data_IF_901118982252
#
_entry.id   IF_901118982252
#
_cell.length_a   1.000
_cell.length_b   1.000
_cell.length_c   1.000
_cell.angle_alpha   90.00
_cell.angle_beta   90.00
_cell.angle_gamma   90.00
#
_symmetry.space_group_name_H-M   'P 1'
#
loop_
_entity.id
_entity.type
_entity.pdbx_description
1 polymer ?
#
# COMPACT_ATOMS: atom_id res chain seq x y z
N UNK A 1 35.92 -37.26 -36.12
CA UNK A 1 35.93 -35.90 -36.07
C UNK A 1 34.70 -35.26 -35.77
N UNK A 2 34.08 -35.39 -37.09
CA UNK A 2 32.28 -34.56 -37.74
C UNK A 2 31.73 -35.00 -36.09
N UNK A 3 31.52 -36.00 -35.53
CA UNK A 3 30.70 -36.50 -34.33
C UNK A 3 31.27 -35.91 -33.12
N UNK A 4 32.77 -35.58 -32.97
CA UNK A 4 32.96 -34.92 -32.04
C UNK A 4 32.87 -33.90 -31.29
N UNK A 5 32.70 -33.31 -32.65
CA UNK A 5 31.59 -31.40 -32.47
C UNK A 5 31.07 -31.19 -32.40
N UNK A 6 29.98 -31.73 -33.02
CA UNK A 6 28.58 -32.07 -32.62
C UNK A 6 28.02 -32.45 -30.95
N UNK A 7 28.53 -33.53 -30.53
CA UNK A 7 28.63 -33.33 -29.02
C UNK A 7 29.01 -32.78 -27.93
N UNK A 8 30.35 -32.43 -28.21
CA UNK A 8 30.99 -31.30 -28.34
C UNK A 8 30.11 -30.05 -27.82
N UNK A 9 29.40 -29.26 -29.05
CA UNK A 9 28.54 -28.39 -29.19
C UNK A 9 26.90 -28.78 -28.36
N UNK A 10 26.57 -29.83 -28.21
CA UNK A 10 25.56 -30.06 -27.33
C UNK A 10 25.62 -29.90 -25.93
N UNK A 11 26.77 -30.69 -25.37
CA UNK A 11 27.47 -30.31 -24.15
C UNK A 11 27.74 -29.58 -23.33
N UNK A 12 28.08 -28.50 -24.65
CA UNK A 12 28.14 -27.35 -23.94
C UNK A 12 27.48 -26.31 -23.56
N UNK A 13 26.10 -26.37 -24.82
CA UNK A 13 24.48 -25.61 -24.82
C UNK A 13 23.84 -26.18 -23.50
N UNK A 14 24.10 -27.29 -23.00
CA UNK A 14 23.30 -28.21 -22.15
C UNK A 14 23.77 -27.65 -20.58
N UNK A 15 25.30 -27.62 -20.61
CA UNK A 15 26.01 -27.07 -19.73
C UNK A 15 25.19 -25.38 -19.46
N UNK A 16 25.19 -24.89 -20.55
CA UNK A 16 25.11 -23.23 -20.15
C UNK A 16 23.76 -23.15 -19.89
N UNK A 17 23.03 -24.12 -20.33
CA UNK A 17 21.20 -24.03 -19.84
C UNK A 17 21.32 -24.12 -18.57
N UNK A 18 21.78 -25.06 -18.03
CA UNK A 18 21.77 -25.77 -16.70
C UNK A 18 22.19 -24.46 -15.75
N UNK A 19 23.80 -23.76 -16.53
CA UNK A 19 23.81 -22.65 -15.44
C UNK A 19 23.09 -21.78 -15.82
N UNK A 20 22.33 -21.40 -16.20
CA UNK A 20 21.35 -20.27 -16.62
C UNK A 20 19.99 -20.22 -15.86
N UNK A 21 19.36 -22.20 -15.75
CA UNK A 21 18.56 -22.33 -15.13
C UNK A 21 18.84 -22.62 -13.27
N UNK A 22 19.89 -22.94 -13.44
CA UNK A 22 20.65 -22.95 -11.95
C UNK A 22 20.83 -21.22 -11.38
N UNK A 23 21.04 -20.60 -12.11
CA UNK A 23 21.32 -18.58 -11.16
C UNK A 23 20.38 -18.64 -11.60
N UNK A 24 18.98 -18.96 -12.44
CA UNK A 24 17.59 -18.21 -11.76
C UNK A 24 16.78 -18.83 -11.15
N UNK A 25 16.94 -19.93 -10.51
CA UNK A 25 16.85 -20.44 -9.24
C UNK A 25 17.08 -20.54 -8.02
N UNK A 26 18.70 -19.86 -7.71
CA UNK A 26 19.14 -18.90 -7.02
C UNK A 26 18.90 -18.09 -6.59
N UNK A 27 18.44 -17.42 -7.94
CA UNK A 27 18.10 -15.72 -7.71
C UNK A 27 16.73 -15.75 -6.88
N UNK A 28 15.95 -16.58 -7.69
CA UNK A 28 14.20 -16.54 -6.95
C UNK A 28 14.31 -17.14 -5.46
N UNK A 29 15.35 -18.30 -5.05
CA UNK A 29 15.60 -18.37 -3.53
C UNK A 29 16.09 -17.44 -2.71
N UNK A 30 17.21 -16.22 -3.09
CA UNK A 30 18.00 -15.34 -2.77
C UNK A 30 16.56 -14.47 -2.46
N UNK A 31 15.89 -14.02 -3.09
CA UNK A 31 14.72 -13.27 -3.02
C UNK A 31 13.97 -13.46 -2.26
N UNK A 32 13.15 -14.59 -2.22
CA UNK A 32 12.54 -15.50 -0.92
C UNK A 32 12.92 -15.33 -0.08
N UNK A 33 14.15 -15.87 0.36
CA UNK A 33 14.76 -15.38 1.84
C UNK A 33 15.34 -14.21 2.63
N UNK A 34 14.98 -12.96 1.34
CA UNK A 34 15.22 -11.68 1.70
C UNK A 34 13.92 -11.22 2.12
N UNK A 35 12.82 -11.55 1.60
CA UNK A 35 11.47 -11.07 1.63
C UNK A 35 11.39 -12.15 3.30
N UNK A 36 11.86 -13.27 3.75
CA UNK A 36 11.04 -13.44 4.85
C UNK A 36 12.63 -13.43 6.16
N UNK A 37 13.26 -13.01 5.40
CA UNK A 37 14.19 -11.78 6.71
C UNK A 37 13.51 -10.63 6.79
N UNK A 38 13.39 -9.64 5.69
CA UNK A 38 13.19 -8.47 6.40
C UNK A 38 11.75 -8.81 6.71
N UNK A 39 10.74 -9.60 6.49
CA UNK A 39 9.41 -9.84 7.37
C UNK A 39 9.55 -9.88 8.74
N UNK A 40 10.72 -10.43 9.33
CA UNK A 40 11.27 -10.86 10.68
C UNK A 40 11.31 -9.54 11.38
N UNK A 41 11.94 -8.12 10.67
CA UNK A 41 12.30 -7.04 11.08
C UNK A 41 11.28 -6.14 10.93
N UNK A 42 9.80 -6.86 10.34
CA UNK A 42 8.92 -5.91 10.46
C UNK A 42 8.70 -5.08 8.78
N UNK A 43 9.63 -5.68 8.15
CA UNK A 43 9.74 -5.20 6.47
C UNK A 43 8.98 -5.69 5.72
N UNK A 44 8.47 -5.30 4.38
CA UNK A 44 7.79 -6.35 3.51
C UNK A 44 8.65 -5.48 2.09
N UNK A 45 9.26 -6.18 1.56
CA UNK A 45 9.22 -5.90 -0.06
C UNK A 45 8.22 -5.03 -0.81
N UNK A 46 8.39 -3.65 -1.21
CA UNK A 46 7.24 -3.34 -2.39
C UNK A 46 6.98 -4.15 -3.45
N UNK A 47 5.64 -4.45 -3.75
CA UNK A 47 5.23 -5.44 -5.04
C UNK A 47 5.96 -4.28 -6.27
N UNK A 48 6.47 -4.85 -7.16
CA UNK A 48 6.40 -4.06 -8.81
C UNK A 48 5.29 -3.09 -8.93
N UNK A 49 4.44 -3.56 -9.04
CA UNK A 49 3.00 -2.57 -8.92
C UNK A 49 3.03 -1.42 -8.45
N UNK A 50 3.43 -1.75 -6.98
CA UNK A 50 3.22 -0.82 -5.99
C UNK A 50 4.48 0.42 -6.13
N UNK A 51 5.46 0.08 -6.86
CA UNK A 51 6.61 0.42 -6.76
C UNK A 51 6.47 1.43 -8.04
N UNK A 52 6.27 0.95 -9.30
CA UNK A 52 5.81 1.89 -9.93
C UNK A 52 5.24 3.05 -10.15
N UNK A 53 4.00 3.28 -9.07
CA UNK A 53 2.86 3.96 -8.72
C UNK A 53 3.48 4.62 -7.59
N UNK A 54 4.54 4.43 -6.87
CA UNK A 54 5.43 5.29 -5.89
C UNK A 54 6.19 6.04 -6.53
N UNK A 55 6.47 6.61 -7.21
CA UNK A 55 7.29 7.12 -8.51
C UNK A 55 6.14 8.79 -8.64
N UNK A 56 5.76 9.33 -7.91
CA UNK A 56 5.14 10.60 -8.27
C UNK A 56 5.62 11.36 -8.84
N UNK A 57 5.53 12.27 -9.79
CA UNK A 57 5.68 13.76 -10.28
C UNK A 57 5.06 14.53 -9.80
N UNK A 58 5.59 15.75 -9.89
CA UNK A 58 5.12 17.01 -9.54
C UNK A 58 3.81 17.37 -10.34
N UNK A 59 2.64 17.56 -9.37
CA UNK A 59 1.49 17.55 -10.20
C UNK A 59 0.43 16.09 -10.88
N UNK A 60 0.95 14.97 -10.33
CA UNK A 60 0.58 13.59 -10.89
C UNK A 60 0.68 12.90 -9.53
N UNK A 61 -0.27 12.89 -8.38
CA UNK A 61 -0.20 12.20 -7.12
C UNK A 61 -1.69 10.61 -7.67
N UNK A 62 -1.48 9.73 -6.89
CA UNK A 62 -1.62 8.96 -7.62
C UNK A 62 -2.73 8.14 -6.22
N UNK A 63 -3.48 9.32 -5.80
CA UNK A 63 -4.37 9.29 -4.89
C UNK A 63 -5.50 8.84 -5.47
N UNK A 64 -6.31 7.50 -4.85
CA UNK A 64 -7.68 6.65 -5.40
C UNK A 64 -8.74 7.47 -4.15
N UNK A 65 -9.86 7.64 -4.20
CA UNK A 65 -10.56 7.63 -2.98
C UNK A 65 -12.41 7.64 -3.27
N UNK A 66 -12.77 8.42 -2.07
CA UNK A 66 -14.50 8.90 -2.74
C UNK A 66 -14.77 8.89 -0.82
N UNK A 67 -16.57 8.54 -1.13
CA UNK A 67 -17.21 8.73 0.10
C UNK A 67 -18.38 8.37 0.17
N UNK A 68 -18.93 7.32 1.26
CA UNK A 68 -19.99 6.58 1.38
C UNK A 68 -20.39 7.56 3.00
N UNK A 69 -21.96 7.79 2.48
CA UNK A 69 -23.64 7.68 3.25
C UNK A 69 -23.88 6.66 3.78
N UNK A 70 -23.56 6.91 4.77
CA UNK A 70 -24.14 4.90 6.29
C UNK A 70 -25.09 6.01 6.72
N UNK A 71 -26.15 5.10 7.64
CA UNK A 71 -26.66 5.35 8.57
C UNK A 71 -25.53 6.11 9.58
N UNK A 72 -26.39 6.87 10.39
CA UNK A 72 -26.01 7.68 11.69
C UNK A 72 -24.77 6.75 12.40
N UNK A 73 -23.18 7.24 12.36
CA UNK A 73 -22.26 6.67 13.44
C UNK A 73 -21.51 7.87 13.86
N UNK A 74 -21.07 7.20 15.29
CA UNK A 74 -20.13 7.88 15.77
C UNK A 74 -18.70 8.30 15.91
N UNK A 75 -18.01 8.96 15.65
CA UNK A 75 -16.80 9.52 15.57
C UNK A 75 -15.78 8.01 16.11
N UNK A 76 -16.55 8.33 17.25
CA UNK A 76 -15.46 7.24 18.19
C UNK A 76 -15.89 6.04 18.19
N UNK A 77 -17.01 5.32 18.06
CA UNK A 77 -17.71 4.05 17.62
C UNK A 77 -16.77 3.63 16.30
N UNK A 78 -17.20 4.71 15.42
CA UNK A 78 -16.34 4.05 13.80
C UNK A 78 -14.95 3.76 14.20
N UNK A 79 -14.12 4.49 14.65
CA UNK A 79 -12.80 4.78 14.83
C UNK A 79 -12.30 3.05 16.11
N UNK A 80 -13.22 3.31 17.01
CA UNK A 80 -12.82 1.88 17.38
C UNK A 80 -13.04 0.75 17.01
N UNK A 81 -14.32 0.34 16.19
CA UNK A 81 -14.76 -0.41 15.42
C UNK A 81 -13.03 -1.23 14.19
N UNK A 82 -13.16 0.40 13.54
CA UNK A 82 -12.19 0.19 12.63
C UNK A 82 -10.59 -0.08 12.87
N UNK A 83 -10.61 0.19 14.00
CA UNK A 83 -9.51 -0.23 14.79
C UNK A 83 -9.14 -1.49 14.88
N UNK A 84 -10.06 -2.45 15.76
CA UNK A 84 -10.04 -4.00 15.74
C UNK A 84 -10.27 -4.49 14.92
N UNK A 85 -11.09 -3.91 13.78
CA UNK A 85 -11.71 -5.36 13.04
C UNK A 85 -10.97 -4.80 11.47
N UNK A 86 -10.31 -3.31 11.47
CA UNK A 86 -9.39 -3.29 10.29
C UNK A 86 -7.70 -3.27 10.65
N UNK A 87 -7.51 -2.22 11.54
CA UNK A 87 -6.18 -1.98 11.58
C UNK A 87 -5.63 -2.70 12.08
N UNK A 88 -5.94 -3.83 13.36
CA UNK A 88 -5.56 -4.95 13.91
C UNK A 88 -5.55 -6.73 13.03
N UNK A 89 -6.17 -6.31 12.13
CA UNK A 89 -6.28 -7.75 11.42
C UNK A 89 -5.23 -7.30 10.18
N UNK A 90 -5.37 -6.27 9.37
CA UNK A 90 -4.66 -5.92 8.19
C UNK A 90 -3.66 -5.39 8.70
N UNK A 91 -2.09 -5.98 8.08
CA UNK A 91 -1.04 -5.75 8.36
C UNK A 91 -0.84 -4.15 7.77
N UNK A 92 -1.19 -3.92 6.27
CA UNK A 92 -0.93 -3.15 5.21
C UNK A 92 -1.60 -2.08 6.08
N UNK A 93 -2.12 -1.80 6.78
CA UNK A 93 -3.25 -0.74 7.40
C UNK A 93 -2.20 -0.08 8.25
N UNK A 94 -1.52 -0.98 8.91
CA UNK A 94 -0.21 -0.39 10.36
C UNK A 94 0.76 -0.43 9.15
N UNK A 95 1.29 0.22 8.51
CA UNK A 95 2.42 0.04 7.43
C UNK A 95 2.53 1.69 6.96
N UNK A 96 4.36 1.91 6.41
CA UNK A 96 4.32 2.92 5.99
C UNK A 96 5.59 3.06 5.13
N UNK A 97 5.58 3.65 4.41
CA UNK A 97 6.41 3.56 3.11
C UNK A 97 7.91 4.18 3.84
N UNK A 98 9.10 3.47 3.49
CA UNK A 98 10.65 4.03 3.19
C UNK A 98 11.45 3.40 2.31
N UNK A 99 12.39 3.88 2.49
CA UNK A 99 13.36 3.59 1.56
C UNK A 99 14.90 3.48 2.62
N UNK A 100 15.37 1.77 2.26
CA UNK A 100 16.45 1.66 2.91
C UNK A 100 17.55 0.58 1.61
N UNK A 101 18.63 1.31 1.26
CA UNK A 101 19.66 0.16 0.16
C UNK A 101 19.04 0.28 -0.71
N UNK A 102 18.48 1.87 -1.18
CA UNK A 102 18.21 1.90 -2.29
C UNK A 102 16.92 0.88 -2.87
N UNK A 103 16.37 0.33 -2.13
CA UNK A 103 15.26 -0.50 -2.15
C UNK A 103 13.62 0.48 -1.16
N UNK A 104 12.57 0.48 -1.87
CA UNK A 104 11.25 1.08 -1.38
C UNK A 104 10.80 -0.08 -0.30
N UNK A 105 10.50 -0.42 0.49
CA UNK A 105 9.88 -1.05 1.65
C UNK A 105 8.97 -0.31 2.65
N UNK A 106 7.73 -1.51 2.75
CA UNK A 106 6.87 -1.28 3.62
C UNK A 106 7.18 -1.77 5.30
N UNK A 107 7.13 -0.37 6.27
CA UNK A 107 7.70 -1.33 7.44
C UNK A 107 6.41 -1.01 8.18
N UNK A 108 6.13 -2.09 9.07
CA UNK A 108 5.46 -1.64 10.05
C UNK A 108 5.44 -1.02 11.19
N UNK A 109 4.29 -0.11 11.70
CA UNK A 109 4.32 0.70 12.39
C UNK A 109 3.70 0.15 13.54
N UNK A 110 3.88 1.14 14.85
CA UNK A 110 2.65 0.65 15.94
C UNK A 110 1.06 0.97 15.60
N UNK A 111 0.21 -0.35 15.40
CA UNK A 111 -1.44 0.09 15.12
C UNK A 111 -1.82 1.50 15.96
N UNK A 112 -1.50 1.50 16.66
CA UNK A 112 -1.92 2.90 17.50
C UNK A 112 -2.08 4.03 16.91
N UNK A 113 -0.56 4.32 16.13
CA UNK A 113 -0.24 5.64 15.70
C UNK A 113 -1.32 5.30 14.45
N UNK A 114 -1.05 4.24 13.63
CA UNK A 114 -1.92 3.89 12.41
C UNK A 114 -3.53 4.48 12.51
N UNK A 115 -3.81 4.22 13.87
CA UNK A 115 -5.40 4.75 14.59
C UNK A 115 -5.77 6.48 14.11
N UNK A 116 -4.47 6.92 14.09
CA UNK A 116 -4.42 8.67 13.79
C UNK A 116 -5.01 9.24 13.12
N UNK A 117 -4.95 8.11 11.72
CA UNK A 117 -5.39 8.48 10.19
C UNK A 117 -6.86 8.41 9.91
N UNK A 118 -7.65 8.51 11.20
CA UNK A 118 -9.02 8.45 11.41
C UNK A 118 -9.38 9.52 11.92
N UNK A 119 -9.72 10.61 10.94
CA UNK A 119 -9.97 12.43 11.58
C UNK A 119 -11.43 12.78 11.98
N UNK A 120 -11.86 13.32 12.67
CA UNK A 120 -13.59 13.80 12.74
C UNK A 120 -13.19 14.63 11.54
N UNK A 121 -14.43 14.77 10.76
CA UNK A 121 -14.51 16.09 10.01
C UNK A 121 -14.76 16.91 10.81
N UNK A 122 -13.74 18.50 10.96
CA UNK A 122 -14.52 19.81 11.18
C UNK A 122 -15.00 20.85 10.25
N UNK A 123 -15.65 20.17 9.43
CA UNK A 123 -16.08 20.58 8.32
C UNK A 123 -17.47 20.67 8.08
N UNK A 124 -18.51 21.40 8.05
CA UNK A 124 -20.30 21.15 7.81
C UNK A 124 -20.29 21.08 6.45
N UNK A 125 -20.51 19.46 6.29
CA UNK A 125 -21.05 18.34 4.92
C UNK A 125 -22.22 18.18 5.24
N UNK A 126 -23.11 18.82 4.44
CA UNK A 126 -24.62 18.15 4.72
C UNK A 126 -25.35 17.77 3.18
N UNK A 127 -24.61 18.13 2.27
CA UNK A 127 -24.95 17.24 0.78
C UNK A 127 -23.78 16.11 0.27
N UNK A 128 -24.50 15.58 -0.79
CA UNK A 128 -23.42 14.70 -1.60
C UNK A 128 -22.67 16.15 -2.41
N UNK A 129 -22.99 16.60 -2.80
CA UNK A 129 -21.56 17.84 -3.69
C UNK A 129 -20.63 18.68 -2.31
N UNK A 130 -21.13 18.54 -1.36
CA UNK A 130 -20.22 19.14 -0.67
C UNK A 130 -19.16 17.59 -0.10
N UNK A 131 -20.01 16.84 -0.33
CA UNK A 131 -18.54 15.02 0.53
C UNK A 131 -17.47 15.23 -1.37
N UNK A 132 -18.53 14.87 -2.57
CA UNK A 132 -17.70 15.73 -3.91
C UNK A 132 -16.85 16.58 -3.55
N UNK A 133 -17.00 17.78 -3.41
CA UNK A 133 -15.91 18.60 -3.44
C UNK A 133 -14.84 18.72 -2.30
N UNK A 134 -15.22 18.01 -1.06
CA UNK A 134 -14.27 17.93 -0.26
C UNK A 134 -13.22 16.64 -0.71
N UNK A 135 -13.85 15.59 -1.02
CA UNK A 135 -12.83 14.07 -1.63
C UNK A 135 -12.25 14.79 -2.36
N UNK A 136 -12.65 15.65 -3.91
CA UNK A 136 -11.65 15.78 -4.60
C UNK A 136 -10.46 17.19 -3.86
N UNK A 137 -10.97 17.65 -3.06
CA UNK A 137 -9.92 18.64 -2.45
C UNK A 137 -8.66 17.73 -1.55
N UNK A 138 -9.17 17.01 -0.78
CA UNK A 138 -8.02 16.09 -0.82
C UNK A 138 -7.50 15.20 -1.61
N UNK A 139 -7.72 14.87 -2.31
CA UNK A 139 -7.26 13.37 -3.44
C UNK A 139 -6.37 14.85 -4.33
N UNK A 140 -6.11 16.38 -4.21
CA UNK A 140 -5.21 16.99 -5.11
C UNK A 140 -3.96 17.23 -4.18
N UNK A 141 -3.81 17.00 -3.00
CA UNK A 141 -3.19 17.07 -1.58
C UNK A 141 -2.27 15.74 -1.92
N UNK A 142 -0.97 16.05 -1.89
CA UNK A 142 0.12 15.30 -1.66
C UNK A 142 0.01 14.15 -0.43
N UNK A 143 -0.17 12.98 -0.29
CA UNK A 143 0.46 12.32 0.70
C UNK A 143 1.61 11.94 1.74
N UNK A 144 1.70 12.47 2.89
CA UNK A 144 2.79 12.20 3.74
C UNK A 144 3.59 11.15 3.67
N UNK A 145 4.48 10.62 2.78
CA UNK A 145 5.24 9.19 2.66
C UNK A 145 5.62 8.21 4.24
N UNK A 146 5.87 9.85 5.04
CA UNK A 146 5.73 9.14 6.53
C UNK A 146 5.12 8.42 7.72
N UNK A 147 4.01 8.67 6.85
CA UNK A 147 2.57 8.40 7.68
C UNK A 147 1.90 7.18 6.63
N UNK A 148 0.91 6.26 7.46
CA UNK A 148 0.17 5.14 6.73
C UNK A 148 -0.65 6.07 5.63
N UNK A 149 -0.46 5.14 4.41
CA UNK A 149 -0.90 6.02 2.62
C UNK A 149 -2.39 5.57 2.73
N UNK A 150 -3.24 5.89 3.56
CA UNK A 150 -4.58 6.60 3.83
C UNK A 150 -5.05 6.89 4.84
N UNK A 151 -6.29 7.32 5.11
CA UNK A 151 -7.04 8.55 5.85
C UNK A 151 -8.30 8.45 5.59
N UNK A 152 -9.07 8.34 6.93
CA UNK A 152 -10.51 8.64 6.78
C UNK A 152 -10.95 10.16 7.54
N UNK A 153 -12.15 10.72 6.92
CA UNK A 153 -12.77 12.06 7.22
C UNK A 153 -14.22 11.05 7.65
N UNK A 154 -14.56 11.21 9.13
CA UNK A 154 -15.81 11.22 9.41
C UNK A 154 -16.47 12.46 9.67
N UNK A 155 -17.94 12.44 8.78
CA UNK A 155 -18.97 13.55 8.77
C UNK A 155 -19.73 12.73 9.76
N UNK A 156 -20.27 13.46 11.21
CA UNK A 156 -21.01 12.41 12.27
C UNK A 156 -22.59 13.00 11.80
N UNK A 157 -22.70 14.28 11.72
CA UNK A 157 -23.72 14.75 11.00
C UNK A 157 -23.94 15.40 9.75
N UNK A 158 -23.56 14.40 8.93
CA UNK A 158 -24.46 14.75 7.59
C UNK A 158 -25.75 14.61 7.43
N UNK A 159 -26.37 14.37 7.72
CA UNK A 159 -27.84 14.62 7.99
C UNK A 159 -28.50 13.99 9.11
N UNK A 160 -29.80 14.48 9.68
CA UNK A 160 -30.89 13.54 11.26
C UNK A 160 -30.08 12.32 11.46
N UNK A 161 -30.02 11.63 10.46
CA UNK A 161 -29.85 10.21 10.82
C UNK A 161 -28.70 9.29 9.65
N UNK A 162 -27.67 10.36 8.76
CA UNK A 162 -26.94 9.70 8.07
C UNK A 162 -25.44 10.15 8.28
N UNK A 163 -24.26 9.60 8.54
CA UNK A 163 -23.02 10.27 8.58
C UNK A 163 -22.66 9.65 7.05
N UNK A 164 -21.40 10.89 6.73
CA UNK A 164 -20.87 10.55 5.48
C UNK A 164 -18.85 9.89 6.30
N UNK A 165 -18.36 9.15 5.54
CA UNK A 165 -17.24 8.71 5.20
C UNK A 165 -16.38 9.10 4.19
N UNK A 166 -15.45 9.70 4.27
CA UNK A 166 -14.61 10.33 3.24
C UNK A 166 -13.32 9.85 3.20
N UNK A 167 -12.88 8.83 2.01
CA UNK A 167 -11.82 8.16 2.32
C UNK A 167 -10.95 8.61 1.47
N UNK A 168 -9.37 8.79 1.46
CA UNK A 168 -7.87 8.72 0.81
C UNK A 168 -7.27 8.00 0.82
N UNK A 169 -6.36 6.95 -0.18
CA UNK A 169 -5.31 6.30 -0.17
C UNK A 169 -4.54 6.60 -1.45
N UNK A 170 -3.07 6.50 -1.34
CA UNK A 170 -2.74 6.70 -1.79
C UNK A 170 -2.44 4.66 -3.38
N UNK A 171 -2.57 4.75 -4.25
CA UNK A 171 -2.24 3.64 -5.04
C UNK A 171 -1.75 2.37 -4.94
N UNK A 172 -0.62 2.74 -4.48
CA UNK A 172 0.34 1.83 -4.04
C UNK A 172 0.24 1.20 -2.65
N UNK A 173 -0.95 1.53 -2.23
CA UNK A 173 -1.45 1.19 -0.29
C UNK A 173 -2.26 0.04 -0.92
#
# INVERSE_FOLDING_TARGET
LKYGVLHGCILGSLLYYFGVIYGLLLFVLFFYLLERVLDKFGYQVMYSGDLMISFEAPRRNHNIGGYFIIDKIDFEEFAEDFYTRGILQVRKLSTVLVEKFGLKLWRDIDKRIAKEQIFRCNRKITTMQECIKFANEIMDEDMDISKPLWEFQIVEDFSKNKSAIIIRMHHCF
#
